data_IF_794314669032
#
_entry.id   IF_794314669032
#
_cell.length_a   1.000
_cell.length_b   1.000
_cell.length_c   1.000
_cell.angle_alpha   90.00
_cell.angle_beta   90.00
_cell.angle_gamma   90.00
#
_symmetry.space_group_name_H-M   'P 1'
#
loop_
_entity.id
_entity.type
_entity.pdbx_description
1 polymer ?
#
# COMPACT_ATOMS: atom_id res chain seq x y z
N UNK A 1 -60.64 -17.21 26.00
CA UNK A 1 -60.01 -15.66 25.07
C UNK A 1 -58.63 -15.71 24.54
N UNK A 2 -58.47 -16.47 23.54
CA UNK A 2 -56.58 -16.83 23.15
C UNK A 2 -56.19 -15.65 22.47
N UNK A 3 -55.21 -15.02 23.02
CA UNK A 3 -54.25 -14.37 22.32
C UNK A 3 -53.51 -14.67 21.26
N UNK A 4 -53.47 -14.47 20.02
CA UNK A 4 -52.59 -15.32 19.06
C UNK A 4 -51.58 -14.04 19.03
N UNK A 5 -50.12 -14.26 19.68
CA UNK A 5 -48.71 -13.43 19.49
C UNK A 5 -48.16 -13.93 17.57
N UNK A 6 -48.76 -12.97 16.82
CA UNK A 6 -48.39 -13.26 15.32
C UNK A 6 -47.02 -12.69 15.81
N UNK A 7 -45.58 -13.28 15.42
CA UNK A 7 -44.08 -13.70 15.57
C UNK A 7 -44.28 -12.68 13.72
N UNK A 8 -43.89 -11.44 14.01
CA UNK A 8 -43.00 -10.70 12.69
C UNK A 8 -41.99 -11.05 12.42
N UNK A 9 -41.31 -12.42 11.27
CA UNK A 9 -40.16 -12.27 10.58
C UNK A 9 -39.61 -11.24 10.29
N UNK A 10 -39.04 -10.36 10.64
CA UNK A 10 -38.14 -9.01 9.92
C UNK A 10 -37.04 -9.57 8.64
N UNK A 11 -37.30 -10.16 8.11
CA UNK A 11 -36.41 -10.30 7.01
C UNK A 11 -35.59 -9.40 6.78
N UNK A 12 -34.82 -9.09 7.62
CA UNK A 12 -33.12 -8.24 7.20
C UNK A 12 -32.28 -8.96 5.74
N UNK A 13 -33.20 -8.43 5.16
CA UNK A 13 -32.42 -8.73 3.38
C UNK A 13 -31.40 -7.95 3.84
N UNK A 14 -29.77 -9.20 4.68
CA UNK A 14 -28.94 -7.77 4.13
C UNK A 14 -28.30 -8.11 2.79
N UNK A 15 -28.39 -6.52 2.27
CA UNK A 15 -27.66 -6.49 0.47
C UNK A 15 -26.29 -7.26 0.95
N UNK A 16 -25.68 -8.31 0.77
CA UNK A 16 -24.54 -8.41 0.56
C UNK A 16 -24.06 -7.80 -1.02
N UNK A 17 -23.51 -7.21 -1.07
CA UNK A 17 -22.77 -6.52 -2.38
C UNK A 17 -22.42 -7.36 -2.81
N UNK A 18 -23.50 -8.10 -4.01
CA UNK A 18 -22.99 -9.17 -5.06
C UNK A 18 -21.72 -8.48 -5.55
N UNK A 19 -20.64 -8.79 -5.45
CA UNK A 19 -19.44 -8.65 -6.33
C UNK A 19 -19.63 -9.35 -7.62
N UNK A 20 -19.56 -8.67 -8.64
CA UNK A 20 -19.95 -9.89 -9.96
C UNK A 20 -19.18 -10.59 -10.09
N UNK A 21 -19.34 -11.62 -10.67
CA UNK A 21 -19.16 -13.01 -10.95
C UNK A 21 -17.57 -12.84 -11.57
N UNK A 22 -17.50 -12.00 -12.52
CA UNK A 22 -16.75 -11.71 -13.22
C UNK A 22 -15.41 -10.91 -12.09
N UNK A 23 -14.45 -11.36 -12.26
CA UNK A 23 -13.86 -10.66 -11.64
C UNK A 23 -12.37 -10.25 -12.03
N UNK A 24 -12.10 -9.17 -12.45
CA UNK A 24 -10.21 -9.16 -13.11
C UNK A 24 -9.35 -8.40 -11.99
N UNK A 25 -7.82 -8.71 -12.48
CA UNK A 25 -6.55 -8.19 -11.87
C UNK A 25 -5.77 -8.11 -12.73
N UNK A 26 -4.90 -7.62 -12.58
CA UNK A 26 -3.71 -7.19 -13.25
C UNK A 26 -2.67 -8.64 -13.59
N UNK A 27 -2.51 -8.87 -15.00
CA UNK A 27 -1.06 -9.83 -14.94
C UNK A 27 0.18 -9.68 -14.39
N UNK A 28 0.73 -9.79 -13.53
CA UNK A 28 1.65 -9.41 -13.34
C UNK A 28 3.37 -10.22 -14.23
N UNK A 29 3.03 -10.55 -15.52
CA UNK A 29 4.07 -10.96 -16.30
C UNK A 29 4.76 -12.01 -15.89
N UNK A 30 4.69 -12.77 -14.59
CA UNK A 30 4.79 -14.11 -14.64
C UNK A 30 3.92 -15.47 -14.74
N UNK A 31 4.65 -16.78 -15.27
CA UNK A 31 4.37 -17.36 -16.28
C UNK A 31 2.98 -17.76 -14.88
N UNK A 32 1.58 -17.29 -15.69
CA UNK A 32 0.43 -17.85 -15.14
C UNK A 32 0.45 -17.02 -13.99
N UNK A 33 0.80 -15.72 -13.84
CA UNK A 33 0.77 -15.11 -12.69
C UNK A 33 -0.46 -13.77 -12.77
N UNK A 34 -1.58 -14.10 -12.09
CA UNK A 34 -2.71 -13.02 -11.69
C UNK A 34 -2.25 -12.41 -10.14
N UNK A 35 -2.41 -11.57 -10.40
CA UNK A 35 -2.46 -10.96 -8.99
C UNK A 35 -3.70 -11.18 -8.01
N UNK A 36 -3.38 -11.87 -6.88
CA UNK A 36 -4.61 -12.16 -5.96
C UNK A 36 -5.56 -11.17 -5.68
N UNK A 37 -5.17 -10.06 -6.28
CA UNK A 37 -6.19 -9.31 -5.66
C UNK A 37 -6.91 -8.75 -6.82
N UNK A 38 -8.42 -8.88 -6.85
CA UNK A 38 -9.49 -8.22 -7.84
C UNK A 38 -9.66 -6.70 -7.57
N UNK A 39 -9.25 -5.82 -8.95
CA UNK A 39 -9.36 -4.73 -9.47
C UNK A 39 -10.97 -4.24 -8.60
N UNK A 40 -11.37 -3.23 -8.24
CA UNK A 40 -12.29 -2.82 -7.89
C UNK A 40 -13.11 -2.40 -9.00
N UNK A 41 -14.40 -2.39 -9.38
CA UNK A 41 -15.09 -1.27 -10.61
C UNK A 41 -14.75 -0.19 -10.52
N UNK A 42 -14.42 0.80 -12.27
CA UNK A 42 -13.68 1.36 -12.16
C UNK A 42 -12.26 1.80 -11.65
N UNK A 43 -11.48 1.05 -11.70
CA UNK A 43 -10.06 1.20 -10.71
C UNK A 43 -9.44 1.54 -12.57
N UNK A 44 -8.30 2.08 -11.82
CA UNK A 44 -7.21 2.89 -12.92
C UNK A 44 -6.01 1.49 -13.13
N UNK A 45 -5.81 1.39 -14.28
CA UNK A 45 -5.08 0.28 -14.51
C UNK A 45 -3.96 0.94 -15.54
N UNK A 46 -2.73 1.11 -14.81
CA UNK A 46 -1.06 1.88 -15.09
C UNK A 46 -0.83 0.55 -16.14
N UNK A 47 -0.69 1.15 -17.43
CA UNK A 47 -0.19 0.27 -18.61
C UNK A 47 1.81 1.02 -18.62
N UNK A 48 1.82 1.96 -18.06
CA UNK A 48 3.42 2.23 -17.62
C UNK A 48 3.75 3.65 -18.34
N UNK A 49 4.99 3.80 -18.22
CA UNK A 49 5.43 5.53 -19.10
C UNK A 49 6.12 5.09 -19.94
N UNK A 50 6.32 5.44 -21.43
CA UNK A 50 6.85 5.15 -22.56
C UNK A 50 7.86 6.33 -23.14
N UNK A 51 9.06 6.38 -23.96
CA UNK A 51 9.11 7.73 -24.69
C UNK A 51 8.60 7.68 -25.77
N UNK A 52 8.00 9.02 -26.12
CA UNK A 52 7.28 8.97 -27.08
C UNK A 52 7.22 8.62 -28.31
N UNK A 53 7.15 7.85 -29.57
CA UNK A 53 6.88 7.11 -30.73
C UNK A 53 7.26 5.62 -29.81
N UNK A 54 7.28 5.11 -28.98
CA UNK A 54 7.74 3.72 -28.14
C UNK A 54 6.22 3.37 -27.52
N UNK A 55 5.87 1.96 -27.63
CA UNK A 55 4.78 1.42 -27.02
C UNK A 55 4.99 0.34 -25.86
N UNK A 56 4.23 0.02 -25.28
CA UNK A 56 4.29 -0.54 -23.59
C UNK A 56 3.03 -1.72 -23.41
N UNK A 57 2.96 -2.70 -22.95
CA UNK A 57 1.63 -3.27 -22.88
C UNK A 57 1.38 -3.72 -21.05
N UNK A 58 -0.11 -4.01 -20.87
CA UNK A 58 -0.49 -4.21 -19.96
C UNK A 58 -1.73 -5.62 -20.06
N UNK A 59 -1.75 -6.21 -19.33
CA UNK A 59 -2.21 -7.88 -19.30
C UNK A 59 -3.38 -7.33 -18.33
N UNK A 60 -5.21 -7.71 -18.14
CA UNK A 60 -5.93 -8.34 -17.26
C UNK A 60 -6.09 -9.62 -17.42
N UNK A 61 -6.08 -9.97 -16.23
CA UNK A 61 -6.68 -11.64 -15.61
C UNK A 61 -8.32 -11.89 -15.48
N UNK A 62 -8.95 -12.11 -16.36
CA UNK A 62 -10.28 -12.71 -16.22
C UNK A 62 -10.75 -13.67 -15.16
N UNK A 63 -11.15 -13.68 -14.35
CA UNK A 63 -11.69 -14.61 -13.10
C UNK A 63 -12.75 -14.79 -12.84
N UNK A 64 -13.31 -15.98 -13.04
CA UNK A 64 -14.90 -16.45 -12.76
C UNK A 64 -15.51 -17.07 -11.67
N UNK A 65 -15.46 -16.23 -10.59
CA UNK A 65 -15.97 -16.90 -9.09
C UNK A 65 -17.29 -17.43 -9.13
N UNK A 66 -18.17 -17.49 -10.50
CA UNK A 66 -19.39 -18.32 -10.36
C UNK A 66 -19.52 -19.45 -10.65
N UNK A 67 -20.52 -20.35 -10.62
CA UNK A 67 -20.58 -21.68 -10.77
C UNK A 67 -21.20 -22.19 -12.69
N UNK A 68 -21.18 -20.71 -13.27
CA UNK A 68 -21.44 -20.72 -14.59
C UNK A 68 -20.61 -20.05 -15.43
N UNK A 69 -20.26 -20.49 -17.21
CA UNK A 69 -19.52 -20.11 -17.83
C UNK A 69 -19.57 -18.70 -18.30
N UNK A 70 -18.69 -17.66 -17.88
CA UNK A 70 -19.22 -16.13 -18.48
C UNK A 70 -18.39 -16.31 -19.51
N UNK A 71 -18.83 -15.10 -20.69
CA UNK A 71 -18.77 -14.98 -22.27
C UNK A 71 -18.53 -13.44 -22.42
N UNK A 72 -17.14 -12.76 -22.19
CA UNK A 72 -17.33 -11.69 -23.04
C UNK A 72 -16.88 -11.96 -24.56
N UNK A 73 -18.02 -11.11 -24.90
CA UNK A 73 -18.32 -10.90 -26.53
C UNK A 73 -18.09 -9.36 -26.80
N UNK A 74 -17.34 -8.28 -26.23
CA UNK A 74 -17.31 -6.85 -26.62
C UNK A 74 -16.10 -6.28 -25.84
N UNK A 75 -15.20 -5.92 -26.03
CA UNK A 75 -14.21 -5.29 -25.74
C UNK A 75 -14.11 -3.63 -26.32
N UNK A 76 -14.02 -2.47 -25.72
CA UNK A 76 -13.96 -1.15 -26.47
C UNK A 76 -12.78 -0.74 -26.08
N UNK A 77 -12.89 0.36 -26.30
CA UNK A 77 -11.56 1.63 -25.97
C UNK A 77 -12.24 2.96 -27.05
N UNK A 78 -11.91 3.72 -25.48
CA UNK A 78 -12.55 5.51 -25.82
C UNK A 78 -11.16 6.30 -27.06
N UNK A 79 -10.08 5.82 -26.64
CA UNK A 79 -9.12 6.29 -27.88
C UNK A 79 -8.79 5.43 -28.01
N UNK A 80 -7.34 6.27 -29.66
CA UNK A 80 -6.24 5.20 -30.50
C UNK A 80 -5.28 5.25 -30.04
N UNK A 81 -5.24 5.86 -28.76
CA UNK A 81 -4.15 5.66 -28.25
C UNK A 81 -3.70 4.15 -27.50
N UNK A 82 -4.45 3.89 -27.10
CA UNK A 82 -4.77 2.56 -26.45
C UNK A 82 -5.38 1.54 -27.66
N UNK A 83 -5.03 0.17 -27.61
CA UNK A 83 -5.44 -0.76 -28.29
C UNK A 83 -5.41 -2.14 -27.87
N UNK A 84 -6.71 -3.32 -28.08
CA UNK A 84 -6.22 -4.62 -27.19
C UNK A 84 -5.15 -5.18 -28.28
N UNK A 85 -4.46 -6.06 -27.47
CA UNK A 85 -3.51 -7.11 -28.01
C UNK A 85 -3.78 -8.66 -28.04
N UNK A 86 -4.02 -8.82 -29.25
CA UNK A 86 -4.29 -10.35 -29.46
C UNK A 86 -5.47 -10.84 -29.38
N UNK A 87 -6.63 -9.95 -28.94
CA UNK A 87 -7.81 -10.65 -28.05
C UNK A 87 -8.70 -11.01 -29.11
N UNK A 88 -9.00 -12.23 -29.14
CA UNK A 88 -9.94 -13.03 -30.27
C UNK A 88 -10.86 -13.63 -28.93
N UNK A 89 -12.28 -12.46 -29.64
CA UNK A 89 -13.67 -12.81 -29.41
C UNK A 89 -14.50 -13.92 -30.00
N UNK A 90 -15.37 -14.22 -29.24
CA UNK A 90 -15.83 -14.60 -27.85
C UNK A 90 -15.01 -14.62 -26.72
N UNK A 91 -14.42 -14.49 -25.47
CA UNK A 91 -14.07 -14.83 -24.55
C UNK A 91 -14.87 -15.83 -23.65
N UNK A 92 -14.66 -17.16 -23.67
CA UNK A 92 -14.97 -18.02 -22.44
C UNK A 92 -14.22 -18.12 -21.31
N UNK A 93 -14.68 -17.54 -20.11
CA UNK A 93 -14.14 -17.33 -18.64
C UNK A 93 -15.08 -18.87 -18.27
N UNK A 94 -13.87 -19.64 -17.78
CA UNK A 94 -14.40 -21.18 -17.08
C UNK A 94 -14.44 -20.83 -15.75
N UNK A 95 -15.97 -21.26 -15.27
CA UNK A 95 -16.41 -20.82 -13.52
C UNK A 95 -15.37 -22.15 -12.91
N UNK A 96 -15.01 -21.68 -11.53
CA UNK A 96 -14.47 -21.97 -10.00
C UNK A 96 -12.77 -21.90 -10.58
N UNK A 97 -12.49 -21.06 -11.10
CA UNK A 97 -11.12 -20.31 -11.09
C UNK A 97 -10.14 -21.84 -12.52
N UNK A 98 -10.89 -22.28 -13.64
CA UNK A 98 -10.43 -22.85 -14.18
C UNK A 98 -9.24 -21.76 -15.31
N UNK A 99 -9.17 -22.33 -16.18
CA UNK A 99 -8.28 -21.54 -17.20
C UNK A 99 -8.60 -19.85 -17.16
N UNK A 100 -7.50 -19.10 -17.08
CA UNK A 100 -7.97 -17.72 -16.64
C UNK A 100 -6.92 -16.86 -17.85
N UNK A 101 -8.21 -16.13 -18.73
CA UNK A 101 -7.87 -15.75 -20.38
C UNK A 101 -6.59 -14.07 -19.67
N UNK A 102 -6.15 -14.02 -19.97
CA UNK A 102 -5.31 -12.77 -20.20
C UNK A 102 -6.25 -11.78 -21.22
N UNK A 103 -5.92 -10.53 -21.07
CA UNK A 103 -6.53 -9.75 -22.17
C UNK A 103 -5.50 -8.98 -21.40
N UNK A 104 -4.81 -8.59 -23.01
CA UNK A 104 -3.87 -7.53 -23.34
C UNK A 104 -3.85 -5.91 -23.69
N UNK A 105 -3.64 -5.36 -23.51
CA UNK A 105 -3.60 -3.59 -23.89
C UNK A 105 -2.48 -2.95 -24.34
N UNK A 106 -2.26 -2.64 -25.58
CA UNK A 106 -1.39 -1.68 -25.60
C UNK A 106 -1.41 -0.29 -25.85
N UNK A 107 -0.25 0.47 -24.25
CA UNK A 107 -0.05 1.86 -24.98
C UNK A 107 0.48 2.75 -26.40
N UNK A 108 0.70 3.54 -27.20
CA UNK A 108 1.54 4.05 -27.66
C UNK A 108 1.59 5.48 -27.53
N UNK A 109 3.02 5.88 -26.95
CA UNK A 109 3.04 7.18 -26.24
C UNK A 109 3.46 8.59 -27.36
N UNK A 110 2.11 9.29 -27.94
CA UNK A 110 1.88 9.89 -28.86
C UNK A 110 2.84 11.29 -28.99
N UNK A 111 2.26 11.71 -27.23
CA UNK A 111 2.68 13.20 -25.96
C UNK A 111 3.51 13.13 -25.11
N UNK A 112 3.87 13.79 -24.38
CA UNK A 112 4.53 13.87 -22.90
C UNK A 112 2.84 14.19 -22.66
N UNK A 113 3.00 13.53 -21.34
CA UNK A 113 2.03 13.75 -20.36
C UNK A 113 1.05 12.14 -20.07
N UNK A 114 0.42 12.60 -19.38
CA UNK A 114 -0.24 11.39 -19.26
C UNK A 114 -1.60 11.14 -19.72
N UNK A 115 -1.47 10.10 -20.60
CA UNK A 115 -2.54 10.00 -21.32
C UNK A 115 -3.65 8.95 -21.14
N UNK A 116 -5.20 8.89 -20.80
CA UNK A 116 -6.13 8.16 -20.15
C UNK A 116 -6.78 7.39 -20.97
N UNK A 117 -7.92 6.37 -21.06
CA UNK A 117 -8.84 6.11 -21.70
C UNK A 117 -9.81 4.65 -21.02
N UNK A 118 -11.03 4.76 -21.28
CA UNK A 118 -12.00 4.03 -21.28
C UNK A 118 -12.41 2.54 -21.67
N UNK A 119 -11.89 1.51 -20.81
CA UNK A 119 -12.64 0.31 -21.31
C UNK A 119 -13.36 -0.69 -21.03
N UNK A 120 -14.17 -0.93 -21.57
CA UNK A 120 -15.42 -1.64 -21.75
C UNK A 120 -15.50 -3.10 -21.94
N UNK A 121 -16.01 -3.84 -21.03
CA UNK A 121 -16.29 -5.78 -21.37
C UNK A 121 -17.66 -5.27 -21.37
N UNK A 122 -18.34 -6.13 -22.34
CA UNK A 122 -19.20 -6.39 -22.65
C UNK A 122 -19.06 -7.95 -22.17
N UNK A 123 -20.55 -8.33 -21.18
CA UNK A 123 -20.51 -10.05 -20.75
C UNK A 123 -21.80 -10.12 -20.60
N UNK A 124 -21.90 -11.67 -20.45
CA UNK A 124 -22.87 -12.05 -19.74
C UNK A 124 -23.24 -11.95 -17.97
N UNK A 125 -22.44 -11.61 -16.90
CA UNK A 125 -22.44 -11.66 -15.87
C UNK A 125 -23.53 -10.57 -15.65
N UNK A 126 -23.84 -10.23 -14.29
CA UNK A 126 -24.15 -9.24 -13.54
C UNK A 126 -23.59 -8.41 -13.41
N UNK A 127 -23.75 -6.96 -13.69
CA UNK A 127 -22.97 -5.75 -13.75
C UNK A 127 -22.46 -5.41 -15.28
N UNK A 128 -22.40 -6.22 -16.21
CA UNK A 128 -22.11 -5.97 -17.05
C UNK A 128 -23.00 -4.57 -17.46
N UNK A 129 -21.84 -3.62 -18.65
CA UNK A 129 -20.33 -3.39 -19.07
C UNK A 129 -19.80 -3.11 -17.72
N UNK A 130 -18.89 -4.12 -17.72
CA UNK A 130 -17.61 -3.55 -16.80
C UNK A 130 -16.63 -2.60 -17.39
N UNK A 131 -16.30 -1.63 -16.36
CA UNK A 131 -16.02 -0.40 -17.22
C UNK A 131 -14.21 -0.35 -16.12
N UNK A 132 -13.33 0.33 -16.70
CA UNK A 132 -12.07 0.32 -15.99
C UNK A 132 -11.46 1.43 -16.80
N UNK A 133 -10.53 2.47 -16.39
CA UNK A 133 -9.37 3.26 -16.95
C UNK A 133 -8.25 2.92 -17.34
N UNK A 134 -7.46 2.57 -18.64
CA UNK A 134 -6.35 2.66 -19.09
C UNK A 134 -5.46 4.05 -18.49
N UNK A 135 -4.50 3.77 -17.92
CA UNK A 135 -3.86 4.98 -18.07
C UNK A 135 -1.86 4.80 -18.56
N UNK A 136 -1.37 5.54 -19.32
CA UNK A 136 -0.12 5.58 -19.74
C UNK A 136 0.17 6.95 -19.80
N UNK A 137 1.46 7.20 -19.71
CA UNK A 137 2.41 8.39 -19.85
C UNK A 137 3.09 8.33 -20.71
N UNK A 138 3.76 9.35 -21.53
CA UNK A 138 4.69 9.72 -22.28
C UNK A 138 5.61 10.41 -21.83
N UNK A 139 6.91 10.31 -22.06
CA UNK A 139 8.20 11.05 -21.82
C UNK A 139 9.27 11.44 -22.92
N UNK A 140 9.68 12.31 -22.50
CA UNK A 140 10.76 12.81 -23.51
C UNK A 140 12.34 12.78 -23.20
N UNK A 141 12.38 12.24 -21.62
CA UNK A 141 13.68 12.57 -21.01
C UNK A 141 13.58 11.84 -20.31
N UNK A 142 13.23 10.90 -19.26
CA UNK A 142 13.03 10.08 -18.39
C UNK A 142 12.00 9.40 -17.92
N UNK A 143 10.98 8.33 -17.32
CA UNK A 143 9.89 7.90 -16.76
C UNK A 143 10.31 7.18 -15.47
N UNK A 144 9.37 7.11 -14.85
CA UNK A 144 9.24 5.82 -13.59
C UNK A 144 8.21 4.72 -13.87
N UNK A 145 8.46 3.48 -13.96
CA UNK A 145 7.60 2.31 -14.30
C UNK A 145 7.74 1.30 -13.33
N UNK A 146 7.08 0.49 -12.95
CA UNK A 146 7.30 -0.68 -12.37
C UNK A 146 7.80 -1.79 -12.93
N UNK A 147 8.69 -2.49 -12.59
CA UNK A 147 9.12 -3.85 -13.37
C UNK A 147 8.84 -4.96 -13.85
N UNK A 148 8.52 -4.82 -15.04
CA UNK A 148 7.95 -6.22 -16.06
C UNK A 148 6.61 -6.83 -15.31
N UNK A 149 6.25 -6.60 -13.66
CA UNK A 149 5.78 -7.59 -13.04
C UNK A 149 5.54 -7.69 -11.89
N UNK A 150 5.78 -6.54 -11.43
CA UNK A 150 5.71 -5.93 -9.82
C UNK A 150 4.21 -4.75 -9.93
N UNK A 151 3.73 -5.01 -8.91
CA UNK A 151 2.50 -4.58 -8.69
C UNK A 151 2.70 -3.21 -7.80
N UNK A 152 1.95 -2.24 -8.25
CA UNK A 152 2.31 -0.84 -7.45
C UNK A 152 1.46 -0.94 -6.05
N UNK A 153 1.29 -1.75 -5.86
CA UNK A 153 0.51 -2.50 -4.47
C UNK A 153 1.06 -3.69 -3.34
N UNK A 154 0.89 -3.12 -2.56
CA UNK A 154 2.03 -4.21 -1.28
C UNK A 154 1.40 -4.00 -0.11
N UNK A 155 1.38 -5.34 0.66
CA UNK A 155 0.28 -5.81 1.79
C UNK A 155 1.51 -6.53 2.73
N UNK A 156 1.87 -5.71 3.69
CA UNK A 156 2.35 -5.88 4.77
C UNK A 156 1.69 -5.97 6.16
N UNK A 157 2.48 -6.58 7.65
CA UNK A 157 2.03 -6.68 8.03
C UNK A 157 2.48 -5.16 9.65
N UNK A 158 2.22 -4.08 10.17
CA UNK A 158 2.71 -3.17 10.84
C UNK A 158 4.17 -3.44 11.24
N UNK A 159 5.91 -3.52 10.63
CA UNK A 159 6.63 -3.51 11.48
C UNK A 159 7.21 -4.15 10.21
N UNK A 160 6.85 -4.54 9.06
CA UNK A 160 7.35 -5.16 7.98
C UNK A 160 7.81 -4.91 7.16
N UNK A 161 8.64 -4.46 5.79
CA UNK A 161 9.08 -3.98 5.07
C UNK A 161 8.02 -4.37 3.60
N UNK A 162 7.48 -3.73 2.95
CA UNK A 162 7.27 -3.62 1.34
C UNK A 162 8.22 -3.30 0.33
N UNK A 163 8.29 -4.44 -0.37
CA UNK A 163 9.65 -4.46 -1.24
C UNK A 163 9.16 -4.12 -2.87
N UNK A 164 9.17 -3.11 -3.54
CA UNK A 164 8.55 -2.41 -4.71
C UNK A 164 9.94 -2.84 -5.52
N UNK A 165 9.81 -3.31 -6.93
CA UNK A 165 10.62 -3.23 -7.88
C UNK A 165 10.47 -2.88 -9.06
N UNK A 166 11.26 -1.87 -8.90
CA UNK A 166 10.89 -0.70 -10.48
C UNK A 166 11.76 -0.59 -11.35
N UNK A 167 11.94 0.80 -12.21
CA UNK A 167 12.48 0.79 -13.62
C UNK A 167 12.76 2.63 -13.55
N UNK A 168 13.55 2.96 -13.92
CA UNK A 168 14.15 4.21 -14.45
C UNK A 168 14.20 3.53 -15.88
N UNK A 169 12.96 4.50 -17.00
CA UNK A 169 12.98 4.53 -18.29
C UNK A 169 14.08 5.79 -18.60
N UNK A 170 14.95 5.22 -20.01
CA UNK A 170 15.92 6.81 -19.93
C UNK A 170 15.54 6.75 -21.49
N UNK A 171 15.75 7.79 -21.92
CA UNK A 171 15.98 7.70 -23.77
C UNK A 171 17.92 7.44 -23.77
N UNK A 172 17.73 6.86 -25.35
CA UNK A 172 18.82 6.45 -25.67
C UNK A 172 19.83 7.10 -25.23
N UNK A 173 19.89 8.34 -25.65
CA UNK A 173 21.23 9.27 -25.35
C UNK A 173 21.23 10.26 -24.73
N UNK A 174 20.34 9.88 -23.37
CA UNK A 174 20.38 10.74 -21.65
C UNK A 174 21.49 9.99 -20.87
N UNK A 175 22.21 11.17 -20.69
CA UNK A 175 22.89 11.04 -19.40
C UNK A 175 23.01 11.37 -17.94
N UNK A 176 23.00 10.82 -16.79
CA UNK A 176 23.00 11.90 -15.90
C UNK A 176 22.79 10.94 -14.43
N UNK A 177 22.40 11.00 -13.48
CA UNK A 177 21.40 10.34 -12.22
C UNK A 177 20.41 10.75 -12.00
N UNK A 178 19.49 9.98 -11.48
CA UNK A 178 17.96 9.99 -11.21
C UNK A 178 17.85 10.03 -9.44
N UNK A 179 18.04 11.14 -8.92
CA UNK A 179 18.07 11.07 -7.37
C UNK A 179 16.24 10.53 -7.12
N UNK A 180 16.23 9.22 -6.36
CA UNK A 180 14.65 9.05 -6.01
C UNK A 180 14.47 9.37 -4.68
N UNK A 181 13.32 9.59 -3.97
CA UNK A 181 12.58 10.13 -2.84
C UNK A 181 10.84 10.24 -2.71
N UNK A 182 10.40 9.80 -1.84
CA UNK A 182 9.06 9.12 -1.63
C UNK A 182 8.14 10.56 -0.66
N UNK A 183 7.27 10.46 -1.22
CA UNK A 183 6.07 11.44 -0.68
C UNK A 183 5.01 11.08 -0.18
N UNK A 184 4.37 11.58 0.97
CA UNK A 184 3.33 11.28 1.22
C UNK A 184 2.81 9.46 1.99
N UNK A 185 4.19 9.18 2.59
CA UNK A 185 3.92 8.03 3.13
C UNK A 185 3.23 7.96 4.38
N UNK A 186 2.62 6.79 5.22
CA UNK A 186 1.80 6.89 6.20
C UNK A 186 2.88 7.23 7.85
N UNK A 187 2.35 7.31 8.44
CA UNK A 187 3.21 8.10 9.78
C UNK A 187 4.27 6.86 10.52
N UNK A 188 5.22 6.96 10.79
CA UNK A 188 5.94 5.56 10.86
C UNK A 188 6.57 4.55 9.63
N UNK A 189 6.22 5.40 8.52
CA UNK A 189 6.74 4.83 7.14
C UNK A 189 7.96 5.41 7.24
N UNK A 190 8.92 4.63 6.43
CA UNK A 190 10.16 5.35 5.60
C UNK A 190 10.58 4.96 4.74
N UNK A 191 10.95 5.12 3.79
CA UNK A 191 11.52 4.45 2.54
C UNK A 191 13.05 4.74 1.66
N UNK A 192 13.63 3.86 1.31
CA UNK A 192 15.07 3.83 0.60
C UNK A 192 14.83 2.92 -0.85
N UNK A 193 16.03 3.24 -0.78
CA UNK A 193 16.22 2.54 -2.67
C UNK A 193 17.33 2.61 -2.53
N UNK A 194 17.49 1.03 -3.69
CA UNK A 194 18.96 0.55 -4.10
C UNK A 194 19.14 0.06 -5.53
N UNK A 195 20.09 0.35 -6.48
CA UNK A 195 20.77 1.87 -5.72
C UNK A 195 20.21 2.60 -5.65
N UNK A 196 21.00 4.07 -5.09
CA UNK A 196 20.39 5.11 -5.23
C UNK A 196 22.32 6.04 -4.88
N UNK A 197 22.25 6.94 -6.11
CA UNK A 197 21.02 7.55 -7.13
C UNK A 197 21.31 6.13 -8.17
N UNK A 198 20.18 6.42 -8.85
CA UNK A 198 19.59 5.87 -10.29
C UNK A 198 20.65 6.50 -11.68
N UNK A 199 22.11 5.72 -12.21
CA UNK A 199 22.46 6.21 -13.10
C UNK A 199 21.86 6.06 -14.41
N UNK A 200 21.68 7.38 -15.15
CA UNK A 200 21.24 7.19 -16.50
C UNK A 200 22.56 6.65 -17.66
N UNK A 201 22.26 5.26 -18.01
CA UNK A 201 23.52 5.16 -19.10
C UNK A 201 23.18 5.35 -20.71
N UNK A 202 23.84 5.72 -21.25
CA UNK A 202 23.71 5.74 -22.86
C UNK A 202 24.13 4.03 -23.53
N UNK A 203 22.22 4.26 -24.45
CA UNK A 203 22.13 2.62 -25.02
C UNK A 203 20.97 1.58 -24.00
N UNK A 204 21.01 1.96 -22.37
CA UNK A 204 20.33 1.37 -21.40
C UNK A 204 18.94 2.37 -21.38
N UNK A 205 18.07 1.21 -21.99
CA UNK A 205 16.88 1.92 -21.91
C UNK A 205 16.01 1.67 -20.79
N UNK A 206 16.47 0.80 -20.06
CA UNK A 206 15.54 0.71 -18.22
C UNK A 206 16.53 0.39 -17.28
N UNK A 207 16.79 0.81 -16.41
CA UNK A 207 18.05 0.54 -15.25
C UNK A 207 16.99 0.17 -13.98
N UNK A 208 17.08 -0.86 -13.75
CA UNK A 208 16.05 -1.14 -11.95
C UNK A 208 16.93 -0.96 -10.79
N UNK A 209 15.83 -0.51 -10.19
CA UNK A 209 15.99 -0.46 -9.05
C UNK A 209 14.97 -1.22 -8.01
N UNK A 210 15.23 -1.14 -6.59
CA UNK A 210 14.57 -1.37 -5.64
C UNK A 210 13.81 -0.74 -4.56
N UNK A 211 12.94 -0.19 -4.03
CA UNK A 211 12.58 0.52 -3.48
C UNK A 211 11.82 -0.45 -2.02
N UNK A 212 12.55 0.35 -0.85
CA UNK A 212 11.88 -0.45 0.54
C UNK A 212 11.17 0.66 1.08
N UNK A 213 10.03 0.04 1.77
CA UNK A 213 9.14 0.81 2.61
C UNK A 213 9.22 0.30 3.44
N UNK A 214 9.39 0.68 4.80
CA UNK A 214 9.50 0.02 6.31
C UNK A 214 8.60 0.22 6.72
N UNK A 215 7.81 -0.40 7.89
CA UNK A 215 7.14 0.63 8.79
C UNK A 215 7.33 -0.03 10.40
N UNK A 216 6.75 0.71 10.88
CA UNK A 216 7.02 0.31 12.24
C UNK A 216 5.83 -0.70 12.98
N UNK A 217 6.71 -1.34 13.46
CA UNK A 217 5.35 -2.30 14.67
C UNK A 217 4.95 -1.39 15.71
N UNK A 218 3.73 -1.19 15.87
CA UNK A 218 2.93 -1.17 17.31
C UNK A 218 3.95 -1.96 18.43
N UNK A 219 4.21 -0.85 19.62
CA UNK A 219 5.01 -1.60 20.61
C UNK A 219 4.20 -2.02 21.12
N UNK A 220 4.36 -3.95 21.86
CA UNK A 220 3.85 -4.48 22.28
C UNK A 220 3.40 -3.86 23.84
N UNK A 221 1.97 -3.91 24.15
CA UNK A 221 1.75 -3.16 25.35
C UNK A 221 2.51 -4.75 26.44
N UNK A 222 3.81 -3.46 26.86
CA UNK A 222 4.73 -3.90 28.05
C UNK A 222 3.27 -4.01 29.13
N UNK A 223 3.11 -5.27 29.29
CA UNK A 223 2.45 -5.23 30.72
C UNK A 223 3.35 -4.99 31.77
N UNK A 224 3.57 -3.49 31.82
CA UNK A 224 4.22 -3.37 32.94
C UNK A 224 3.69 -3.70 34.19
N UNK A 225 4.55 -4.86 34.73
CA UNK A 225 3.67 -5.08 36.35
C UNK A 225 3.82 -3.70 36.89
N UNK A 226 3.09 -3.30 37.34
CA UNK A 226 2.84 -2.23 38.88
C UNK A 226 4.22 -2.72 39.34
N UNK A 227 5.00 -1.54 39.70
CA UNK A 227 6.61 -2.36 40.06
C UNK A 227 6.30 -2.13 41.30
N UNK A 228 6.86 -3.51 41.84
CA UNK A 228 7.17 -3.59 43.10
C UNK A 228 8.34 -2.45 43.68
N UNK A 229 9.03 -1.55 42.82
CA UNK A 229 9.21 -0.36 43.68
C UNK A 229 8.51 0.70 44.63
N UNK A 230 7.10 0.19 44.47
CA UNK A 230 6.05 1.45 44.94
C UNK A 230 6.10 0.56 46.76
N UNK A 231 5.78 -0.70 46.32
CA UNK A 231 6.20 -1.80 48.02
C UNK A 231 7.71 -1.26 49.00
N UNK A 232 8.25 -1.35 48.22
CA UNK A 232 9.93 -1.02 49.01
C UNK A 232 9.69 0.72 49.37
N UNK A 233 9.50 1.25 48.69
CA UNK A 233 9.47 2.48 48.77
C UNK A 233 8.22 2.96 50.30
N UNK A 234 7.61 2.31 50.40
CA UNK A 234 5.88 2.37 51.44
C UNK A 234 6.58 1.27 52.22
N UNK A 235 7.32 0.47 52.29
CA UNK A 235 8.44 -0.22 53.53
C UNK A 235 9.30 0.24 53.77
N UNK A 236 9.81 0.99 53.22
CA UNK A 236 10.90 2.03 53.93
C UNK A 236 10.40 3.09 54.75
N UNK A 237 8.96 3.54 54.30
CA UNK A 237 8.85 4.70 54.46
C UNK A 237 8.00 4.12 56.09
N UNK A 238 7.19 3.38 56.30
CA UNK A 238 6.49 2.88 57.05
C UNK A 238 8.28 2.53 58.14
N UNK A 239 9.01 1.66 57.72
CA UNK A 239 10.32 1.47 58.84
C UNK A 239 10.98 2.64 59.50
N UNK A 240 10.65 3.45 58.65
CA UNK A 240 11.36 4.67 59.22
C UNK A 240 10.42 5.84 60.37
N UNK A 241 9.16 5.46 59.88
CA UNK A 241 8.21 5.67 60.76
C UNK A 241 8.14 5.12 62.22
N UNK A 242 8.01 3.65 62.02
CA UNK A 242 8.36 2.92 63.04
C UNK A 242 9.57 3.13 64.12
N UNK A 243 10.98 3.70 63.71
CA UNK A 243 12.07 4.06 64.47
C UNK A 243 11.95 5.40 64.73
N UNK A 244 11.21 6.41 64.33
CA UNK A 244 11.50 7.93 64.93
C UNK A 244 9.76 7.72 65.61
N UNK A 245 9.06 7.39 66.26
CA UNK A 245 8.16 6.49 67.36
C UNK A 245 8.75 6.61 68.62
N UNK A 246 9.65 5.85 68.50
CA UNK A 246 10.77 5.77 70.11
C UNK A 246 11.79 6.88 70.95
N UNK A 247 11.74 7.80 70.17
CA UNK A 247 12.97 8.66 71.01
C UNK A 247 12.39 10.53 70.01
N UNK A 248 12.01 11.51 70.89
CA UNK A 248 11.61 12.22 70.83
C UNK A 248 12.70 13.28 69.77
N UNK A 249 12.98 13.55 68.52
CA UNK A 249 13.57 14.03 67.69
C UNK A 249 13.07 15.15 66.85
N UNK A 250 12.63 16.44 67.22
CA UNK A 250 12.66 17.35 66.67
C UNK A 250 13.51 17.61 65.61
N UNK A 251 14.45 17.12 65.32
CA UNK A 251 15.68 17.55 64.30
C UNK A 251 15.43 16.31 63.19
N UNK A 252 15.15 14.83 63.48
CA UNK A 252 15.46 14.36 62.39
C UNK A 252 14.19 14.16 61.49
N UNK A 253 12.97 15.07 61.99
CA UNK A 253 11.80 15.37 60.90
C UNK A 253 11.77 16.10 59.94
N UNK A 254 13.32 17.29 60.04
CA UNK A 254 13.16 18.47 59.22
C UNK A 254 13.98 17.48 57.91
N UNK A 255 15.08 16.75 58.54
CA UNK A 255 16.07 16.27 57.51
C UNK A 255 15.54 15.25 56.53
N UNK A 256 14.42 14.26 57.18
CA UNK A 256 13.69 13.14 56.23
C UNK A 256 12.50 14.44 55.04
N UNK A 257 11.92 15.41 55.83
CA UNK A 257 11.50 15.90 54.45
C UNK A 257 12.33 16.65 53.45
N UNK A 258 13.22 17.05 53.59
CA UNK A 258 14.45 17.57 52.40
C UNK A 258 14.62 16.64 51.98
N UNK A 259 15.26 15.19 52.48
CA UNK A 259 15.18 13.81 51.79
C UNK A 259 13.74 13.68 50.59
N UNK A 260 12.65 13.45 51.01
CA UNK A 260 11.55 12.83 50.41
C UNK A 260 12.02 13.90 49.14
N UNK A 261 11.60 15.65 49.71
CA UNK A 261 11.77 16.32 48.50
C UNK A 261 12.76 16.71 47.58
N UNK A 262 14.07 16.25 47.88
CA UNK A 262 15.30 15.84 47.09
C UNK A 262 14.79 14.77 45.97
N UNK A 263 14.25 13.57 46.44
CA UNK A 263 14.05 12.53 45.83
C UNK A 263 12.50 12.72 44.82
N UNK A 264 12.12 13.64 44.97
CA UNK A 264 11.00 14.45 44.31
C UNK A 264 11.18 15.07 43.32
N UNK A 265 12.22 15.81 43.15
CA UNK A 265 12.84 16.66 42.24
C UNK A 265 13.72 16.01 41.14
N UNK A 266 13.97 14.48 41.24
CA UNK A 266 15.00 13.53 40.50
C UNK A 266 14.23 12.99 39.38
N UNK A 267 12.93 13.79 39.02
CA UNK A 267 12.22 13.06 38.08
C UNK A 267 12.69 14.42 36.36
N UNK A 268 13.79 14.44 36.30
CA UNK A 268 15.07 15.28 35.49
C UNK A 268 13.96 14.18 33.86
N UNK A 269 13.35 15.52 33.62
CA UNK A 269 12.73 15.53 32.06
C UNK A 269 13.79 14.93 31.06
N UNK A 270 14.42 13.89 30.43
CA UNK A 270 15.29 13.98 29.51
C UNK A 270 14.27 13.77 28.36
N UNK A 271 14.07 14.90 27.49
CA UNK A 271 13.58 14.43 26.37
C UNK A 271 14.40 13.40 25.58
N UNK A 272 13.83 12.16 26.29
CA UNK A 272 13.96 10.73 24.79
C UNK A 272 13.25 11.06 23.55
N UNK A 273 13.59 11.37 22.31
CA UNK A 273 12.47 11.13 21.41
C UNK A 273 12.02 10.02 21.53
N UNK A 274 10.86 9.97 21.49
CA UNK A 274 10.07 8.81 22.05
C UNK A 274 10.34 7.85 20.76
N UNK A 275 10.19 6.47 20.40
CA UNK A 275 9.99 5.82 19.52
C UNK A 275 8.84 5.95 18.36
N UNK A 276 9.69 6.56 16.88
CA UNK A 276 8.62 6.53 16.55
C UNK A 276 6.89 6.15 15.93
N UNK A 277 5.66 6.80 16.35
CA UNK A 277 4.21 6.13 15.82
C UNK A 277 4.69 4.84 14.99
N UNK A 278 3.65 3.85 15.21
CA UNK A 278 3.53 3.04 14.91
C UNK A 278 3.00 3.44 13.52
N UNK A 279 2.69 1.99 12.66
CA UNK A 279 2.43 2.81 11.35
C UNK A 279 0.82 2.45 11.72
N UNK A 280 -0.20 2.70 11.40
CA UNK A 280 -1.83 2.80 11.39
C UNK A 280 -1.65 1.41 10.96
N UNK A 281 -2.94 0.55 10.61
CA UNK A 281 -3.21 -0.02 9.80
C UNK A 281 -4.48 0.93 8.64
N UNK A 282 -3.97 -0.14 7.57
CA UNK A 282 -5.15 0.87 6.28
C UNK A 282 -4.61 0.63 4.91
N UNK A 283 -5.20 1.02 3.88
CA UNK A 283 -4.85 1.24 2.17
C UNK A 283 -4.44 2.41 2.34
N UNK A 284 -2.58 3.05 2.10
CA UNK A 284 -2.06 4.16 1.87
C UNK A 284 -1.92 4.59 0.64
N UNK A 285 -2.23 5.64 0.13
CA UNK A 285 -1.33 5.81 -1.51
C UNK A 285 0.04 7.03 -1.28
N UNK A 286 0.88 6.64 -1.69
CA UNK A 286 1.67 7.72 -1.78
C UNK A 286 2.54 7.94 -3.18
N UNK A 287 3.50 8.33 -3.00
CA UNK A 287 4.53 8.82 -4.91
C UNK A 287 6.02 8.42 -4.34
N UNK A 288 6.39 7.95 -5.43
CA UNK A 288 7.81 7.86 -5.72
C UNK A 288 7.73 8.87 -6.35
N UNK A 289 8.33 10.15 -6.34
CA UNK A 289 9.63 10.81 -7.64
C UNK A 289 10.33 10.44 -7.79
N UNK A 290 11.34 10.71 -9.17
CA UNK A 290 12.63 10.82 -9.79
C UNK A 290 13.08 12.56 -10.30
N UNK A 291 14.09 12.73 -9.68
CA UNK A 291 14.49 13.49 -10.31
C UNK A 291 15.73 13.95 -10.75
N UNK A 292 15.96 14.53 -12.30
CA UNK A 292 17.19 14.55 -12.91
C UNK A 292 16.89 15.85 -13.25
N UNK A 293 17.95 16.54 -13.24
CA UNK A 293 18.33 17.64 -14.33
C UNK A 293 16.76 18.97 -14.04
N UNK A 294 16.65 18.89 -13.01
CA UNK A 294 15.42 20.11 -12.60
C UNK A 294 14.15 19.55 -13.14
N UNK A 295 14.53 18.00 -13.69
CA UNK A 295 12.77 17.87 -14.01
C UNK A 295 12.59 16.14 -12.99
N UNK A 296 11.14 16.41 -12.42
CA UNK A 296 10.76 15.51 -11.91
C UNK A 296 9.74 14.96 -12.50
N UNK A 297 9.53 13.44 -12.25
CA UNK A 297 8.75 12.55 -12.39
C UNK A 297 8.16 11.76 -10.98
N UNK A 298 6.54 11.47 -11.17
CA UNK A 298 6.03 11.11 -10.39
C UNK A 298 5.19 9.79 -10.60
N UNK A 299 5.53 8.34 -9.83
CA UNK A 299 4.78 7.44 -9.74
C UNK A 299 4.06 7.18 -8.73
N UNK A 300 2.81 7.27 -8.70
CA UNK A 300 1.47 6.60 -7.44
C UNK A 300 1.66 5.14 -7.08
N UNK A 301 1.70 4.84 -5.73
CA UNK A 301 1.91 3.50 -5.22
C UNK A 301 1.11 3.31 -4.10
N UNK A 302 0.77 1.89 -3.83
CA UNK A 302 -0.33 1.81 -3.17
C UNK A 302 0.57 1.06 -1.65
N UNK A 303 -0.01 1.15 -0.57
CA UNK A 303 0.81 0.36 0.90
C UNK A 303 -0.73 0.16 1.77
N UNK A 304 -0.48 -1.26 1.79
CA UNK A 304 -1.60 -2.12 2.63
C UNK A 304 -0.83 -1.99 4.12
N UNK A 305 -1.12 -2.22 4.89
CA UNK A 305 -1.25 -2.47 6.25
C UNK A 305 -2.45 -3.05 7.00
N UNK A 306 -1.67 -4.14 7.48
CA UNK A 306 -2.33 -5.08 8.59
C UNK A 306 -2.21 -4.96 9.98
#
# INVERSE_FOLDING_TARGET
MLYRLSCFILLLSSSCCSFGQLQFSVDNGLVLGCDSTPLPPGATIDVGSMQIGQSGSAGLCLVNTGATPITVTGITLSTADFNGSGNILPIVVQPNKGSVPIVGFNFKATAAGTTTAQVSFIDNAPGSPQVFTLSGTGFTDFGLNMFLTASNSQTVTAGQTATYIMSVAGVPTQTGVVNLSCSNLPPGASCAFSPIPVALLPGNEFMNFQMNVSTTARPAASLQRPGFRLWYSLAAVFALALVASRRSFKRVTVLTCFLVLGLLASCGGGSSSGPPPPTPPGTFSFVVNGNSNGVTHSKAMVLVVK
#
